data_IF_874524044971
#
_entry.id   IF_874524044971
#
_cell.length_a   1.000
_cell.length_b   1.000
_cell.length_c   1.000
_cell.angle_alpha   90.00
_cell.angle_beta   90.00
_cell.angle_gamma   90.00
#
_symmetry.space_group_name_H-M   'P 1'
#
loop_
_entity.id
_entity.type
_entity.pdbx_description
1 polymer ?
#
# COMPACT_ATOMS: atom_id res chain seq x y z
N UNK A 1 21.02 -9.48 -13.26
CA UNK A 1 19.74 -8.71 -12.75
C UNK A 1 18.38 -8.84 -12.58
N UNK A 2 17.52 -8.66 -11.31
CA UNK A 2 16.20 -8.90 -11.39
C UNK A 2 15.44 -7.60 -11.41
N UNK A 3 14.08 -8.06 -12.92
CA UNK A 3 13.60 -6.45 -13.46
C UNK A 3 12.46 -5.62 -12.28
N UNK A 4 12.90 -4.38 -11.42
CA UNK A 4 11.99 -3.89 -10.60
C UNK A 4 10.73 -3.97 -11.78
N UNK A 5 9.75 -4.06 -10.81
CA UNK A 5 7.87 -3.51 -11.20
C UNK A 5 8.60 -2.22 -11.31
N UNK A 6 7.29 -1.15 -11.34
CA UNK A 6 7.80 0.00 -11.16
C UNK A 6 6.57 0.33 -9.97
N UNK A 7 6.09 -0.59 -9.16
CA UNK A 7 5.93 -0.40 -7.94
C UNK A 7 6.73 -0.94 -7.22
N UNK A 8 7.58 -1.81 -7.54
CA UNK A 8 8.86 -1.97 -6.48
C UNK A 8 10.29 -0.70 -6.79
N UNK A 9 10.15 -0.60 -7.79
CA UNK A 9 11.17 0.62 -7.65
C UNK A 9 10.63 2.00 -6.76
N UNK A 10 9.15 1.88 -6.72
CA UNK A 10 8.60 3.09 -6.42
C UNK A 10 9.01 2.74 -4.69
N UNK A 11 8.43 1.36 -3.94
CA UNK A 11 8.89 1.24 -2.53
C UNK A 11 10.19 1.39 -2.67
N UNK A 12 11.08 0.69 -3.41
CA UNK A 12 12.21 0.94 -3.32
C UNK A 12 12.64 2.58 -2.84
N UNK A 13 12.14 3.69 -3.41
CA UNK A 13 12.79 4.95 -3.84
C UNK A 13 11.94 5.43 -2.06
N UNK A 14 11.03 4.92 -2.00
CA UNK A 14 10.22 5.42 -0.86
C UNK A 14 11.51 5.10 0.39
N UNK A 15 11.74 4.10 0.38
CA UNK A 15 12.27 3.20 1.36
C UNK A 15 14.30 3.96 1.36
N UNK A 16 14.64 4.78 0.24
CA UNK A 16 15.64 5.00 -0.08
C UNK A 16 15.52 6.88 1.22
N UNK A 17 14.41 7.10 0.57
CA UNK A 17 14.04 8.73 0.92
C UNK A 17 13.82 8.84 2.16
N UNK A 18 13.71 7.58 2.88
CA UNK A 18 13.43 7.14 4.52
C UNK A 18 14.27 6.63 5.17
N UNK A 19 15.78 6.78 4.68
CA UNK A 19 16.78 5.86 5.01
C UNK A 19 16.27 4.41 5.37
N UNK A 20 16.17 3.96 4.66
CA UNK A 20 15.60 2.75 4.47
C UNK A 20 14.84 2.16 5.54
N UNK A 21 13.72 3.10 6.31
CA UNK A 21 13.05 2.76 7.28
C UNK A 21 11.58 2.44 7.36
N UNK A 22 10.52 1.45 6.79
CA UNK A 22 9.46 1.22 6.79
C UNK A 22 8.64 2.06 7.69
N UNK A 23 9.01 2.21 8.83
CA UNK A 23 8.44 2.60 9.76
C UNK A 23 7.76 4.25 9.66
N UNK A 24 9.30 4.73 8.97
CA UNK A 24 8.81 6.23 8.50
C UNK A 24 8.56 6.57 6.86
N UNK A 25 8.35 5.21 5.98
CA UNK A 25 7.61 5.35 5.47
C UNK A 25 5.93 5.63 5.13
N UNK A 26 5.70 4.74 6.58
CA UNK A 26 4.35 4.80 6.72
C UNK A 26 3.95 5.84 7.10
N UNK A 27 4.97 6.46 8.42
CA UNK A 27 4.25 7.97 8.84
C UNK A 27 4.53 8.83 7.56
N UNK A 28 5.21 9.00 6.87
CA UNK A 28 5.77 9.96 5.90
C UNK A 28 4.24 11.18 5.80
N UNK A 29 5.08 12.35 6.26
CA UNK A 29 3.90 13.61 6.55
C UNK A 29 3.43 14.46 4.86
N UNK A 30 4.18 13.44 3.75
CA UNK A 30 4.39 14.46 2.46
C UNK A 30 3.09 13.97 1.90
N UNK A 31 2.04 14.22 2.17
CA UNK A 31 0.80 14.08 1.62
C UNK A 31 0.58 14.65 -0.05
N UNK A 32 1.38 15.35 -0.45
CA UNK A 32 1.40 15.94 -1.62
C UNK A 32 2.50 15.22 -2.44
N UNK A 33 3.09 14.55 -2.03
CA UNK A 33 4.45 13.69 -2.94
C UNK A 33 3.34 12.70 -3.88
N UNK A 34 3.73 12.78 -5.12
CA UNK A 34 3.50 12.03 -6.30
C UNK A 34 3.07 10.46 -6.17
N UNK A 35 4.53 10.30 -5.29
CA UNK A 35 4.47 8.67 -4.60
C UNK A 35 3.59 8.40 -3.77
N UNK A 36 2.96 9.03 -3.08
CA UNK A 36 2.39 8.92 -1.69
C UNK A 36 1.29 7.69 -1.65
N UNK A 37 0.65 7.23 -2.59
CA UNK A 37 -0.49 6.57 -3.32
C UNK A 37 0.22 5.41 -3.32
N UNK A 38 1.54 5.24 -3.79
CA UNK A 38 2.13 4.22 -4.41
C UNK A 38 3.12 3.67 -3.41
N UNK A 39 3.40 4.43 -2.13
CA UNK A 39 4.43 4.23 -1.43
C UNK A 39 4.81 2.93 -0.51
N UNK A 40 3.59 2.36 -0.71
CA UNK A 40 3.88 0.53 -0.30
C UNK A 40 3.89 -0.67 -1.18
N UNK A 41 4.26 -0.15 -2.62
CA UNK A 41 4.09 -0.81 -3.52
C UNK A 41 3.32 -1.81 -4.15
N UNK A 42 1.97 -0.37 -3.77
CA UNK A 42 0.36 -1.58 -4.59
C UNK A 42 -0.08 -0.25 -5.06
N UNK A 43 -0.56 -0.79 -6.38
CA UNK A 43 -1.76 0.56 -7.03
C UNK A 43 -2.85 0.65 -6.07
N UNK A 44 -3.49 1.35 -5.89
CA UNK A 44 -4.66 2.18 -5.32
C UNK A 44 -6.06 1.21 -5.82
N UNK A 45 -5.64 2.05 -7.83
CA UNK A 45 -6.51 2.01 -8.62
C UNK A 45 -6.58 0.56 -8.98
N UNK A 46 -6.25 -0.43 -8.57
CA UNK A 46 -6.17 -1.97 -8.64
C UNK A 46 -7.14 -2.28 -7.60
N UNK A 47 -7.28 -1.98 -6.30
CA UNK A 47 -8.05 -2.68 -5.47
C UNK A 47 -9.24 -3.39 -5.85
N UNK A 48 -9.00 -4.49 -5.43
CA UNK A 48 -10.67 -5.54 -5.94
C UNK A 48 -10.43 -5.35 -6.72
N UNK A 49 -9.71 -5.30 -8.23
CA UNK A 49 -9.74 -6.23 -9.94
C UNK A 49 -8.76 -6.97 -9.95
N UNK A 50 -9.10 -7.52 -9.05
CA UNK A 50 -8.52 -9.07 -9.13
C UNK A 50 -8.82 -10.30 -10.18
N UNK A 51 -7.90 -11.06 -10.64
CA UNK A 51 -8.62 -12.16 -11.78
C UNK A 51 -9.79 -13.00 -10.78
N UNK A 52 -11.22 -13.16 -11.66
CA UNK A 52 -12.21 -13.61 -11.18
C UNK A 52 -11.92 -15.08 -10.58
N UNK A 53 -11.10 -15.35 -11.50
CA UNK A 53 -10.73 -17.09 -11.58
C UNK A 53 -10.01 -17.62 -10.17
N UNK A 54 -9.57 -16.54 -9.20
CA UNK A 54 -8.85 -16.69 -8.12
C UNK A 54 -9.73 -16.31 -7.11
N UNK A 55 -10.93 -16.09 -7.05
CA UNK A 55 -11.89 -15.30 -6.43
C UNK A 55 -12.29 -16.86 -5.06
N UNK A 56 -12.30 -17.79 -5.25
CA UNK A 56 -12.07 -18.97 -5.00
C UNK A 56 -11.44 -19.60 -3.79
N UNK A 57 -10.51 -18.76 -4.06
CA UNK A 57 -9.01 -19.39 -2.78
C UNK A 57 -8.96 -18.31 -1.63
N UNK A 58 -9.65 -17.03 -1.93
CA UNK A 58 -9.16 -15.73 -1.10
C UNK A 58 -10.11 -16.02 0.24
N UNK A 59 -9.59 -15.99 1.22
CA UNK A 59 -10.63 -16.04 2.39
C UNK A 59 -10.61 -14.42 2.54
N UNK A 60 -11.54 -13.84 3.04
CA UNK A 60 -12.25 -12.72 3.16
C UNK A 60 -11.23 -12.06 4.69
N UNK A 61 -9.76 -11.02 3.86
CA UNK A 61 -9.44 -10.82 5.19
C UNK A 61 -10.04 -9.69 6.04
N UNK A 62 -10.14 -9.48 7.19
CA UNK A 62 -10.84 -8.79 8.21
C UNK A 62 -9.60 -7.22 7.86
N UNK A 63 -9.92 -6.71 6.92
CA UNK A 63 -9.28 -4.94 7.41
C UNK A 63 -10.20 -3.95 6.85
N UNK A 64 -11.61 -3.77 7.72
CA UNK A 64 -12.61 -3.20 7.92
C UNK A 64 -12.12 -2.96 8.98
N UNK A 65 -11.54 -2.00 9.99
CA UNK A 65 -12.32 -2.00 11.63
C UNK A 65 -13.18 -0.99 11.19
N UNK A 66 -14.40 -1.23 11.51
CA UNK A 66 -15.61 -0.06 12.23
C UNK A 66 -14.90 0.87 13.50
N UNK A 67 -15.03 2.17 12.77
CA UNK A 67 -15.02 3.04 13.99
C UNK A 67 -16.55 3.11 14.51
N UNK A 68 -16.78 2.52 15.71
CA UNK A 68 -17.50 2.53 16.57
C UNK A 68 -17.42 4.01 17.10
N UNK A 69 -18.41 5.05 17.00
CA UNK A 69 -18.62 6.39 17.38
C UNK A 69 -19.29 6.14 18.73
N UNK A 70 -19.02 5.93 20.08
CA UNK A 70 -19.80 5.86 20.87
C UNK A 70 -19.78 7.31 21.73
N UNK A 71 -20.85 7.79 21.16
CA UNK A 71 -21.42 9.53 22.07
C UNK A 71 -21.54 8.93 23.63
N UNK A 72 -20.91 9.62 24.23
CA UNK A 72 -21.81 9.75 25.71
C UNK A 72 -21.72 11.20 26.31
#
# INVERSE_FOLDING_TARGET
>A
MKKLTPLKAIRKKCLDCMCGSAYEVKVCPSDNCPLFSYRFGKNPARKGLGRIENIKQRKPTLSGKNKEINAN
#
